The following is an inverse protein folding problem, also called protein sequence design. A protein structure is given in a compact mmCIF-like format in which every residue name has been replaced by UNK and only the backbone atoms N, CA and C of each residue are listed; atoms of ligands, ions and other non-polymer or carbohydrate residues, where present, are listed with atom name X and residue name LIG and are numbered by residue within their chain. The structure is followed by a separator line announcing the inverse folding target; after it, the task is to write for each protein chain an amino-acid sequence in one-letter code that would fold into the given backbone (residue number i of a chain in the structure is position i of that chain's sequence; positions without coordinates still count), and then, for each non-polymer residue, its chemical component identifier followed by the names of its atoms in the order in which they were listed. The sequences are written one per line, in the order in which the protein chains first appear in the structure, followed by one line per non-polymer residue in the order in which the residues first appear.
data_IF_086105023814
#
_entry.id   IF_086105023814
#
_cell.length_a   1.000
_cell.length_b   1.000
_cell.length_c   1.000
_cell.angle_alpha   90.00
_cell.angle_beta   90.00
_cell.angle_gamma   90.00
#
_symmetry.space_group_name_H-M   'P 1'
#
loop_
_entity.id
_entity.type
_entity.pdbx_description
1 polymer ?
#
# COMPACT_ATOMS: atom_id res chain seq x y z
N UNK A 1 -21.00 -27.14 -3.98
CA UNK A 1 -19.57 -27.04 -4.13
C UNK A 1 -19.34 -26.98 -2.78
N UNK A 2 -18.10 -28.00 -2.91
CA UNK A 2 -17.03 -28.26 -1.54
C UNK A 2 -15.60 -27.38 -1.51
N UNK A 3 -15.55 -27.21 -0.19
CA UNK A 3 -14.73 -25.53 -0.44
C UNK A 3 -13.55 -25.95 -1.21
N UNK A 4 -13.15 -27.35 -1.17
CA UNK A 4 -11.92 -27.73 -1.71
C UNK A 4 -12.30 -27.19 -3.92
N UNK A 5 -13.87 -27.40 -4.03
CA UNK A 5 -14.07 -27.20 -5.29
C UNK A 5 -13.59 -25.61 -5.77
N UNK A 6 -14.53 -24.80 -4.87
CA UNK A 6 -14.49 -23.37 -4.79
C UNK A 6 -13.20 -22.25 -4.95
N UNK A 7 -11.78 -23.30 -4.40
CA UNK A 7 -10.77 -22.89 -4.05
C UNK A 7 -10.15 -22.94 -5.39
N UNK A 8 -10.48 -24.53 -6.11
CA UNK A 8 -9.88 -24.45 -7.15
C UNK A 8 -10.58 -24.34 -8.32
N UNK A 9 -11.68 -23.20 -8.17
CA UNK A 9 -12.43 -22.90 -9.02
C UNK A 9 -11.57 -21.43 -9.46
N UNK A 10 -11.45 -20.51 -7.83
CA UNK A 10 -10.71 -19.56 -7.66
C UNK A 10 -9.25 -19.65 -8.58
N UNK A 11 -8.39 -20.29 -7.99
CA UNK A 11 -7.10 -20.65 -8.41
C UNK A 11 -7.41 -20.74 -10.29
N UNK A 12 -8.25 -21.73 -10.88
CA UNK A 12 -8.12 -21.49 -12.07
C UNK A 12 -8.85 -20.33 -12.83
N UNK A 13 -9.86 -19.68 -12.66
CA UNK A 13 -10.62 -18.60 -13.09
C UNK A 13 -9.07 -17.16 -12.98
N UNK A 14 -8.59 -16.91 -11.78
CA UNK A 14 -7.88 -15.61 -11.44
C UNK A 14 -6.39 -16.38 -11.70
N UNK A 15 -6.04 -17.59 -13.13
CA UNK A 15 -4.69 -17.88 -12.97
C UNK A 15 -3.53 -18.33 -12.12
N UNK A 16 -4.31 -18.35 -10.90
CA UNK A 16 -3.14 -18.53 -9.72
C UNK A 16 -2.48 -19.65 -9.76
N UNK A 17 -1.51 -19.90 -9.73
CA UNK A 17 -0.33 -20.79 -9.37
C UNK A 17 -0.37 -21.75 -8.77
N UNK A 18 -0.70 -22.97 -8.64
CA UNK A 18 -0.76 -24.01 -7.13
C UNK A 18 0.63 -23.47 -6.19
N UNK A 19 1.81 -23.49 -6.52
CA UNK A 19 3.05 -23.37 -6.51
C UNK A 19 3.25 -22.25 -5.67
N UNK A 20 2.55 -20.87 -6.22
CA UNK A 20 2.70 -19.57 -5.17
C UNK A 20 2.05 -19.76 -4.42
N UNK A 21 0.74 -20.03 -4.19
CA UNK A 21 -0.17 -20.25 -2.85
C UNK A 21 0.64 -21.61 -1.55
N UNK A 22 0.99 -22.64 -2.44
CA UNK A 22 2.13 -23.90 -1.39
C UNK A 22 3.20 -22.65 -0.99
N UNK A 23 4.04 -22.41 -1.39
CA UNK A 23 4.88 -21.08 -0.92
C UNK A 23 4.72 -19.95 0.31
N UNK A 24 3.88 -19.76 -0.41
CA UNK A 24 3.11 -18.46 0.67
C UNK A 24 2.02 -19.42 2.16
N UNK A 25 2.24 -20.53 1.92
CA UNK A 25 1.74 -21.58 2.70
C UNK A 25 2.55 -22.36 3.73
N UNK A 26 3.81 -21.92 3.49
CA UNK A 26 5.14 -22.77 3.87
C UNK A 26 5.04 -24.28 3.64
N UNK A 27 4.38 -24.81 2.37
CA UNK A 27 3.81 -26.20 2.67
C UNK A 27 4.21 -26.93 1.05
N UNK A 28 4.70 -28.07 1.20
CA UNK A 28 4.92 -28.59 -0.20
C UNK A 28 3.50 -28.67 -0.91
N UNK A 29 4.11 -28.25 -2.48
CA UNK A 29 3.04 -28.40 -3.26
C UNK A 29 2.46 -29.16 -3.53
N UNK A 30 3.28 -30.70 -3.12
CA UNK A 30 2.43 -32.05 -3.34
C UNK A 30 1.07 -32.17 -2.09
N UNK A 31 1.16 -31.59 -1.18
CA UNK A 31 0.95 -31.78 -0.23
C UNK A 31 -0.63 -30.77 -0.08
N UNK A 32 -0.32 -29.82 -0.62
CA UNK A 32 -1.31 -28.75 -1.07
C UNK A 32 -2.20 -29.68 -2.00
N UNK A 33 -1.42 -30.42 -3.08
CA UNK A 33 -1.78 -30.63 -4.10
C UNK A 33 -3.21 -32.00 -3.32
N UNK A 34 -2.88 -32.39 -2.57
CA UNK A 34 -2.95 -33.83 -1.65
C UNK A 34 -4.60 -33.54 -0.71
N UNK A 35 -4.29 -32.43 -0.45
CA UNK A 35 -5.20 -31.61 0.31
C UNK A 35 -6.75 -30.94 -0.39
N UNK A 36 -6.16 -30.66 -1.37
CA UNK A 36 -7.60 -30.58 -2.45
C UNK A 36 -8.24 -31.40 -3.34
N UNK A 37 -7.54 -32.33 -3.67
CA UNK A 37 -7.55 -33.79 -4.78
C UNK A 37 -8.34 -34.72 -4.02
N UNK A 38 -7.34 -34.86 -2.61
CA UNK A 38 -7.64 -36.08 -2.34
C UNK A 38 -8.40 -36.40 -0.86
N UNK A 39 -7.89 -35.11 -0.02
CA UNK A 39 -8.32 -34.99 1.52
C UNK A 39 -9.62 -34.64 1.86
N UNK A 40 -9.91 -35.70 2.94
CA UNK A 40 -12.26 -35.72 3.24
C UNK A 40 -11.73 -35.10 4.01
N UNK A 41 -10.85 -34.24 4.62
CA UNK A 41 -11.21 -33.39 6.13
C UNK A 41 -10.42 -32.19 5.15
N UNK A 42 -11.21 -31.34 5.18
CA UNK A 42 -10.43 -29.05 4.21
C UNK A 42 -10.82 -28.39 5.40
N UNK A 43 -9.96 -28.21 6.38
CA UNK A 43 -10.02 -27.52 7.90
C UNK A 43 -10.39 -26.25 7.48
N UNK A 44 -11.14 -25.35 7.99
CA UNK A 44 -11.64 -24.23 8.34
C UNK A 44 -10.62 -23.19 8.25
N UNK A 45 -9.55 -23.51 8.84
CA UNK A 45 -8.68 -22.56 9.23
C UNK A 45 -7.73 -22.08 7.45
N UNK A 46 -7.65 -23.74 6.87
CA UNK A 46 -6.70 -23.79 6.04
C UNK A 46 -7.84 -22.95 4.93
N UNK A 47 -8.45 -23.15 4.40
CA UNK A 47 -9.86 -22.76 4.23
C UNK A 47 -9.50 -20.80 4.11
N UNK A 48 -9.69 -20.38 5.22
CA UNK A 48 -9.64 -19.00 4.96
C UNK A 48 -8.11 -18.20 4.78
N UNK A 49 -6.98 -19.18 4.96
CA UNK A 49 -5.71 -18.92 4.61
C UNK A 49 -5.27 -18.82 3.39
N UNK A 50 -6.06 -20.08 2.46
CA UNK A 50 -6.00 -19.55 1.24
C UNK A 50 -6.90 -18.76 0.42
N UNK A 51 -7.80 -18.26 0.97
CA UNK A 51 -8.87 -17.14 0.13
C UNK A 51 -8.55 -15.79 0.90
N UNK A 52 -7.74 -15.85 1.78
CA UNK A 52 -6.87 -14.64 1.80
C UNK A 52 -5.64 -14.28 0.86
N UNK A 53 -4.88 -15.63 0.83
CA UNK A 53 -3.76 -15.14 0.01
C UNK A 53 -4.35 -15.06 -1.33
N UNK A 54 -5.67 -15.81 -1.67
CA UNK A 54 -6.04 -15.38 -3.39
C UNK A 54 -7.14 -14.00 -3.36
N UNK A 55 -7.30 -13.35 -2.20
CA UNK A 55 -7.44 -11.94 -1.83
C UNK A 55 -6.57 -11.01 -2.35
N UNK A 56 -5.55 -11.09 -1.34
CA UNK A 56 -4.16 -10.51 -1.52
C UNK A 56 -3.68 -10.49 -2.68
N UNK A 57 -3.99 -11.37 -3.60
CA UNK A 57 -3.26 -11.73 -4.93
C UNK A 57 -4.59 -10.83 -5.59
N UNK A 58 -5.57 -10.86 -5.73
CA UNK A 58 -6.70 -9.95 -6.34
C UNK A 58 -6.63 -8.22 -6.23
N UNK A 59 -6.44 -8.16 -5.12
CA UNK A 59 -5.79 -6.98 -4.78
C UNK A 59 -4.75 -6.38 -5.28
N UNK A 60 -3.76 -7.13 -5.39
CA UNK A 60 -2.45 -6.95 -5.87
C UNK A 60 -2.60 -6.72 -7.64
N UNK A 61 -3.09 -7.94 -7.83
CA UNK A 61 -3.69 -7.25 -9.54
C UNK A 61 -4.64 -6.17 -9.73
N UNK A 62 -5.53 -5.36 -8.92
CA UNK A 62 -6.10 -4.89 -9.45
C UNK A 62 -5.44 -3.66 -9.40
N UNK A 63 -4.57 -3.95 -8.23
CA UNK A 63 -3.42 -2.66 -7.93
C UNK A 63 -3.00 -2.24 -9.62
N UNK A 64 -2.55 -2.81 -10.36
CA UNK A 64 -1.70 -2.87 -11.10
C UNK A 64 -2.61 -2.76 -13.27
N UNK A 65 -3.85 -3.14 -12.56
CA UNK A 65 -5.21 -3.15 -13.77
C UNK A 65 -5.65 -1.89 -13.72
N UNK A 66 -5.89 -0.53 -13.02
CA UNK A 66 -5.81 0.80 -12.66
C UNK A 66 -4.38 1.48 -13.38
N UNK A 67 -4.40 1.35 -14.70
CA UNK A 67 -4.45 2.88 -15.23
C UNK A 67 -3.77 2.60 -17.01
N UNK A 68 -3.76 1.86 -17.54
CA UNK A 68 -3.07 2.15 -18.92
C UNK A 68 -4.28 1.19 -19.72
N UNK A 69 -5.29 2.07 -20.71
CA UNK A 69 -5.32 1.26 -21.99
C UNK A 69 -4.68 1.06 -22.41
N UNK A 70 -4.46 -0.40 -23.09
CA UNK A 70 -3.54 -0.78 -23.81
C UNK A 70 -3.39 0.04 -25.32
N UNK A 71 -3.84 0.79 -25.77
CA UNK A 71 -3.93 1.78 -26.77
C UNK A 71 -2.51 2.71 -26.36
N UNK A 72 -1.43 2.41 -26.49
CA UNK A 72 -0.48 3.52 -26.47
C UNK A 72 -0.35 3.57 -28.17
N UNK A 73 -0.86 5.11 -28.34
CA UNK A 73 -1.71 5.77 -29.24
C UNK A 73 -0.52 6.77 -29.16
N UNK A 74 0.97 5.85 -29.58
CA UNK A 74 2.07 7.15 -29.42
C UNK A 74 1.68 8.43 -29.85
N UNK A 75 0.64 9.53 -30.65
CA UNK A 75 0.39 10.99 -30.77
C UNK A 75 -0.66 11.75 -29.79
N UNK A 76 -1.25 10.74 -28.92
CA UNK A 76 -2.30 11.22 -28.36
C UNK A 76 -1.47 12.35 -26.91
N UNK A 77 -1.24 13.36 -27.67
CA UNK A 77 -0.67 13.71 -26.11
C UNK A 77 -2.36 14.48 -25.23
N UNK A 78 -2.09 14.51 -24.25
CA UNK A 78 -2.75 15.30 -23.65
C UNK A 78 -3.93 14.30 -22.96
N UNK A 79 -3.47 13.45 -21.97
CA UNK A 79 -3.99 12.86 -20.69
C UNK A 79 -3.01 12.97 -19.97
N UNK A 80 -3.20 14.25 -18.72
CA UNK A 80 -2.22 14.42 -17.98
C UNK A 80 -1.90 13.27 -16.93
N UNK A 81 -0.91 12.70 -17.48
CA UNK A 81 0.20 12.08 -16.29
C UNK A 81 0.12 12.98 -14.93
N UNK A 82 -0.30 12.77 -13.58
CA UNK A 82 -0.12 13.53 -12.49
C UNK A 82 1.57 13.86 -12.67
N UNK A 83 1.79 15.13 -13.05
CA UNK A 83 3.60 15.27 -12.68
C UNK A 83 3.80 15.08 -11.02
N UNK A 84 4.99 14.87 -11.07
CA UNK A 84 5.96 15.11 -9.38
C UNK A 84 5.44 15.95 -8.86
N UNK A 85 4.79 17.54 -9.34
CA UNK A 85 4.68 18.58 -8.39
C UNK A 85 3.02 18.17 -7.81
N UNK A 86 1.93 17.63 -8.42
CA UNK A 86 0.69 16.94 -7.92
C UNK A 86 0.80 15.59 -6.60
N UNK A 87 1.80 15.24 -7.33
CA UNK A 87 2.11 14.23 -6.18
C UNK A 87 2.82 14.36 -4.61
N UNK A 88 3.79 15.49 -5.03
CA UNK A 88 4.12 16.37 -3.80
C UNK A 88 2.99 17.19 -3.14
N UNK A 89 2.04 17.62 -4.35
CA UNK A 89 0.70 18.07 -3.39
C UNK A 89 -0.04 17.13 -2.61
N UNK A 90 -0.16 16.33 -2.92
CA UNK A 90 -1.08 14.84 -2.56
C UNK A 90 0.04 14.29 -1.02
N UNK A 91 1.20 14.38 -1.23
CA UNK A 91 1.79 13.72 0.08
C UNK A 91 1.79 14.43 0.99
N UNK A 92 2.09 15.82 0.76
CA UNK A 92 2.12 17.48 1.90
C UNK A 92 0.53 17.29 2.30
N UNK A 93 -0.52 17.22 1.58
CA UNK A 93 -1.74 16.81 2.15
C UNK A 93 -2.09 15.85 2.78
N UNK A 94 -1.73 14.53 2.73
CA UNK A 94 -1.90 13.34 3.44
C UNK A 94 -1.30 13.21 5.07
N UNK A 95 0.27 13.87 4.70
CA UNK A 95 0.94 13.25 6.04
C UNK A 95 1.24 14.52 7.06
N UNK A 96 0.90 16.16 6.01
CA UNK A 96 1.25 17.60 6.90
C UNK A 96 0.06 17.95 7.01
N UNK A 97 -0.84 17.83 6.19
CA UNK A 97 -1.99 18.64 6.10
C UNK A 97 -1.65 20.10 5.28
N UNK A 98 -0.47 20.98 4.83
CA UNK A 98 -0.39 21.59 4.42
C UNK A 98 1.12 22.21 3.91
N UNK A 99 1.10 22.47 2.50
CA UNK A 99 2.73 22.52 1.97
C UNK A 99 3.20 23.11 2.83
N UNK A 100 2.61 24.23 3.79
CA UNK A 100 3.73 25.28 4.75
C UNK A 100 4.51 24.09 5.56
N UNK A 101 3.74 23.41 6.38
CA UNK A 101 4.10 22.44 7.03
C UNK A 101 5.09 21.32 6.39
N UNK A 102 4.91 21.13 5.20
CA UNK A 102 5.80 19.60 4.71
C UNK A 102 7.01 21.28 4.45
N UNK A 103 7.41 22.01 3.84
CA UNK A 103 8.23 22.90 3.98
C UNK A 103 9.25 23.54 4.86
N UNK A 104 8.27 23.50 6.18
CA UNK A 104 9.24 23.32 7.76
C UNK A 104 9.91 21.89 8.37
N UNK A 105 8.98 21.23 8.14
CA UNK A 105 9.61 19.60 8.34
C UNK A 105 10.68 19.36 7.52
N UNK A 106 10.95 19.74 6.01
CA UNK A 106 11.78 19.13 5.07
C UNK A 106 13.06 20.81 5.25
N UNK A 107 12.86 21.44 6.27
CA UNK A 107 13.64 22.76 6.43
C UNK A 107 14.05 23.39 5.26
N UNK A 108 13.43 23.49 4.26
CA UNK A 108 13.47 24.50 3.11
C UNK A 108 12.62 25.98 3.32
N UNK A 109 12.55 26.63 1.88
CA UNK A 109 11.26 27.75 2.34
C UNK A 109 10.09 27.31 1.39
N UNK A 110 9.21 27.87 1.64
CA UNK A 110 8.19 27.35 0.76
C UNK A 110 8.17 27.88 -0.85
N UNK A 111 8.95 28.77 -0.87
CA UNK A 111 8.64 29.28 -2.60
C UNK A 111 9.85 28.26 -3.27
N UNK A 112 11.04 27.78 -2.70
CA UNK A 112 11.65 26.20 -3.24
C UNK A 112 11.29 25.21 -3.18
N UNK A 113 9.87 24.71 -2.15
CA UNK A 113 9.31 23.84 -2.40
C UNK A 113 7.81 24.08 -3.79
N UNK A 114 7.82 25.33 -3.56
CA UNK A 114 6.47 25.74 -4.85
C UNK A 114 6.97 25.63 -6.24
N UNK A 115 8.34 25.66 -6.38
CA UNK A 115 9.35 25.74 -7.48
C UNK A 115 9.24 24.12 -8.32
N UNK A 116 9.23 22.94 -6.83
CA UNK A 116 9.15 22.25 -7.39
C UNK A 116 7.43 21.48 -7.90
N UNK A 117 6.63 21.85 -7.15
CA UNK A 117 5.24 22.50 -6.96
C UNK A 117 4.87 22.44 -8.42
N UNK A 118 5.06 23.92 -8.98
CA UNK A 118 4.71 24.15 -10.13
C UNK A 118 5.55 23.76 -11.43
N UNK A 119 6.15 22.90 -11.35
CA UNK A 119 6.76 21.90 -11.91
C UNK A 119 8.23 23.14 -13.10
N UNK A 120 8.30 23.67 -12.32
CA UNK A 120 9.63 24.63 -13.16
C UNK A 120 10.86 24.31 -12.67
N UNK A 121 11.01 23.40 -11.88
CA UNK A 121 12.54 22.77 -11.32
C UNK A 121 12.33 21.29 -10.80
N UNK A 122 13.02 20.53 -11.48
CA UNK A 122 13.13 19.42 -10.75
C UNK A 122 13.82 18.86 -9.34
N UNK A 123 13.36 18.38 -8.67
CA UNK A 123 13.62 18.48 -7.03
C UNK A 123 15.26 17.55 -7.13
N UNK A 124 16.03 17.48 -7.15
CA UNK A 124 17.65 17.21 -7.27
C UNK A 124 17.91 16.16 -6.09
N UNK A 125 18.84 15.21 -5.51
CA UNK A 125 19.40 14.53 -4.91
C UNK A 125 18.94 14.85 -3.62
N UNK A 126 19.66 16.10 -2.96
CA UNK A 126 19.46 16.78 -1.84
C UNK A 126 18.03 16.63 -1.19
N UNK A 127 16.95 17.44 -2.23
CA UNK A 127 15.37 17.29 -1.34
C UNK A 127 14.64 15.84 -1.74
N UNK A 128 15.15 14.87 -2.84
CA UNK A 128 14.68 13.52 -2.32
C UNK A 128 15.28 12.66 -1.19
N UNK A 129 16.58 13.07 -0.98
CA UNK A 129 16.73 12.63 0.33
C UNK A 129 15.95 12.96 1.58
N UNK A 130 15.72 14.27 1.41
CA UNK A 130 14.67 14.54 2.85
C UNK A 130 13.47 14.34 2.73
N UNK A 131 12.67 14.26 1.48
CA UNK A 131 11.37 13.89 1.08
C UNK A 131 11.49 11.99 1.45
N UNK A 132 12.49 11.45 1.33
CA UNK A 132 12.54 10.09 1.87
C UNK A 132 12.87 9.93 3.16
N UNK A 133 13.46 10.98 4.01
CA UNK A 133 13.40 11.04 5.37
C UNK A 133 12.00 10.96 5.86
N UNK A 134 11.49 12.24 5.19
CA UNK A 134 10.14 12.54 5.52
C UNK A 134 9.24 10.85 5.23
N UNK A 135 9.37 9.90 4.70
CA UNK A 135 8.63 8.54 4.71
C UNK A 135 7.91 8.91 3.27
N UNK A 136 8.81 9.69 2.16
CA UNK A 136 7.93 9.91 0.69
C UNK A 136 8.98 8.66 -0.18
N UNK A 137 7.89 7.71 -0.51
CA UNK A 137 8.12 7.26 -1.54
C UNK A 137 8.71 8.00 -2.85
N UNK A 138 9.67 7.77 -2.53
CA UNK A 138 10.90 8.44 -4.34
C UNK A 138 10.23 7.91 -5.46
N UNK A 139 10.37 6.58 -5.35
CA UNK A 139 9.55 5.78 -6.93
C UNK A 139 8.68 6.16 -7.38
N UNK A 140 7.38 6.54 -6.40
CA UNK A 140 5.87 6.71 -6.11
C UNK A 140 6.22 8.41 -6.73
N UNK A 141 6.65 9.13 -6.17
CA UNK A 141 7.29 10.40 -6.61
C UNK A 141 7.19 10.67 -7.83
N UNK A 142 8.15 10.02 -8.39
CA UNK A 142 9.15 10.62 -9.71
C UNK A 142 8.26 9.78 -10.40
N UNK A 143 7.91 8.12 -10.59
CA UNK A 143 7.78 7.08 -11.58
C UNK A 143 6.10 7.45 -11.76
N UNK A 144 5.30 7.52 -10.64
CA UNK A 144 3.72 7.58 -10.43
C UNK A 144 3.25 5.87 -9.89
N UNK A 145 3.99 5.19 -9.72
CA UNK A 145 4.08 3.81 -9.33
C UNK A 145 4.11 3.62 -7.55
N UNK A 146 3.05 3.75 -6.95
CA UNK A 146 3.57 3.34 -5.26
C UNK A 146 3.93 1.68 -5.24
N UNK A 147 4.77 2.18 -4.53
CA UNK A 147 5.36 0.35 -3.91
C UNK A 147 4.82 -0.19 -3.61
N UNK A 148 4.51 -1.44 -2.83
CA UNK A 148 3.54 -2.16 -2.54
C UNK A 148 3.69 -2.17 -0.67
N UNK A 149 5.95 -1.86 -0.71
CA UNK A 149 5.98 -1.70 0.49
C UNK A 149 5.45 -0.46 0.81
N UNK A 150 5.34 0.37 0.21
CA UNK A 150 5.17 2.15 0.36
C UNK A 150 3.54 2.11 1.28
N UNK A 151 2.90 0.94 0.32
CA UNK A 151 1.12 0.83 0.94
C UNK A 151 1.27 0.05 2.05
N UNK A 152 1.83 -0.39 2.24
CA UNK A 152 2.02 -1.39 3.61
C UNK A 152 2.57 -0.75 4.57
N UNK A 153 3.71 0.25 4.77
CA UNK A 153 4.52 1.19 5.73
C UNK A 153 2.89 2.33 5.65
N UNK A 154 1.93 2.82 4.76
CA UNK A 154 0.94 3.66 5.27
C UNK A 154 -0.02 2.67 5.69
N UNK A 155 -0.03 1.47 5.80
CA UNK A 155 -1.04 0.59 6.29
C UNK A 155 -0.90 1.09 8.15
N UNK A 156 0.06 0.23 8.29
CA UNK A 156 0.77 0.02 9.53
C UNK A 156 0.86 1.67 10.02
N UNK A 157 1.39 2.86 9.59
CA UNK A 157 1.67 4.17 10.38
C UNK A 157 0.14 4.51 10.89
N UNK A 158 -1.04 4.13 9.70
CA UNK A 158 -1.89 4.60 10.27
C UNK A 158 -2.86 3.83 11.64
N UNK A 159 -2.31 2.59 11.46
CA UNK A 159 -2.68 1.37 12.74
C UNK A 159 -2.16 1.99 13.81
N UNK A 160 -0.63 2.51 13.51
CA UNK A 160 -0.05 3.09 15.05
C UNK A 160 -0.39 4.10 15.38
N UNK A 161 -0.76 5.40 14.64
CA UNK A 161 -1.72 6.46 15.46
C UNK A 161 -3.01 6.20 15.77
N UNK A 162 -3.67 4.98 15.58
CA UNK A 162 -4.83 4.39 16.26
C UNK A 162 -4.27 4.04 17.43
N UNK A 163 -3.53 3.15 17.67
CA UNK A 163 -2.86 2.45 19.02
C UNK A 163 -2.95 3.66 19.72
N UNK A 164 -1.84 4.62 19.32
CA UNK A 164 -0.86 5.72 20.31
C UNK A 164 -2.46 6.96 20.61
N UNK A 165 -3.60 7.17 19.93
CA UNK A 165 -4.87 7.81 20.44
C UNK A 165 -5.13 7.01 20.91
N UNK A 166 -5.67 5.92 20.84
CA UNK A 166 -6.06 5.15 22.44
C UNK A 166 -5.65 5.07 23.13
N UNK A 167 -4.13 5.06 23.22
CA UNK A 167 -3.43 4.99 24.71
C UNK A 167 -3.50 6.11 25.12
N UNK A 168 -3.13 7.36 23.99
CA UNK A 168 -3.97 8.74 25.09
C UNK A 168 -4.91 8.72 25.57
N UNK A 169 -6.19 8.13 25.40
CA UNK A 169 -7.42 8.37 25.86
C UNK A 169 -7.48 7.37 27.20
N UNK A 170 -6.83 6.36 26.93
CA UNK A 170 -7.00 5.47 28.37
C UNK A 170 -5.84 6.51 29.27
N UNK A 171 -4.69 6.85 28.97
CA UNK A 171 -3.80 7.13 29.93
C UNK A 171 -4.62 8.93 30.43
N UNK A 172 -5.07 9.25 30.07
CA UNK A 172 -6.01 10.52 30.35
C UNK A 172 -7.45 10.12 31.27
N UNK A 173 -7.94 8.93 30.94
CA UNK A 173 -8.34 8.62 31.66
C UNK A 173 -8.16 8.12 33.01
N UNK A 174 -7.11 7.34 33.46
CA UNK A 174 -6.51 6.79 34.35
C UNK A 174 -6.03 8.01 35.47
N UNK A 175 -5.20 9.17 34.62
CA UNK A 175 -5.24 10.26 35.62
C UNK A 175 -6.34 11.06 36.04
N UNK A 176 -7.31 11.23 35.55
CA UNK A 176 -8.77 11.46 36.21
C UNK A 176 -9.36 11.01 37.25
N UNK A 177 -8.82 9.48 36.92
CA UNK A 177 -9.29 8.48 38.58
C UNK A 177 -8.17 8.57 39.35
N UNK A 178 -6.94 9.20 39.33
CA UNK A 178 -6.19 9.20 40.36
C UNK A 178 -6.15 10.46 41.25
N UNK A 179 -6.84 11.44 40.51
CA UNK A 179 -7.11 13.06 40.77
C UNK A 179 -8.47 13.81 41.69
N UNK A 180 -9.17 12.02 41.50
CA UNK A 180 -10.55 12.04 42.51
C UNK A 180 -10.51 11.37 43.69
N UNK A 181 -9.56 11.05 44.21
CA UNK A 181 -9.62 10.76 45.88
C UNK A 181 -9.00 12.21 46.82
#
# INVERSE_FOLDING_TARGET
MTKQEEIKFLLHTLGIKLNMVAEKLDMKIQTLSYLLNESPQFDEELYHQIKKIIDDYQFELNLFEDSHPDNMDLFTDEKLQMGVGERLRFFAKRKYGTLKKLADAMQISPQQLQQYISAKREPGTRILIKLLRLGCDVNWLLGGKESVESYKIYKLENELRKYQNSFSQIAELTKKTETGH
#
